data_IF_505586332605
#
_entry.id   IF_505586332605
#
_cell.length_a   1.000
_cell.length_b   1.000
_cell.length_c   1.000
_cell.angle_alpha   90.00
_cell.angle_beta   90.00
_cell.angle_gamma   90.00
#
_symmetry.space_group_name_H-M   'P 1'
#
loop_
_entity.id
_entity.type
_entity.pdbx_description
1 polymer ?
#
# COMPACT_ATOMS: atom_id res chain seq x y z
N UNK A 1 -18.02 5.81 10.26
CA UNK A 1 -16.77 5.36 10.47
C UNK A 1 -15.97 5.75 9.70
N UNK A 2 -15.33 6.71 9.95
CA UNK A 2 -13.96 7.29 9.28
C UNK A 2 -12.74 6.57 10.30
N UNK A 3 -11.67 5.43 9.81
CA UNK A 3 -10.85 4.76 10.17
C UNK A 3 -9.86 6.23 10.16
N UNK A 4 -8.90 5.81 12.05
CA UNK A 4 -7.40 6.66 11.89
C UNK A 4 -6.46 5.76 11.95
N UNK A 5 -5.12 6.10 12.07
CA UNK A 5 -3.71 5.05 12.50
C UNK A 5 -3.43 6.57 13.04
N UNK A 6 -2.43 5.66 13.77
CA UNK A 6 -1.53 6.33 14.44
C UNK A 6 0.32 5.51 14.24
N UNK A 7 1.11 6.77 14.17
CA UNK A 7 2.67 6.01 13.75
C UNK A 7 3.39 5.50 15.06
N UNK A 8 2.66 5.49 16.21
CA UNK A 8 3.45 4.55 17.31
C UNK A 8 2.57 3.25 17.76
N UNK A 9 1.41 3.08 16.89
CA UNK A 9 0.88 1.54 17.04
C UNK A 9 1.27 1.12 15.75
N UNK A 10 1.84 0.99 14.75
CA UNK A 10 2.36 0.25 13.55
C UNK A 10 3.27 -0.28 13.92
N UNK A 11 3.36 -1.71 14.20
CA UNK A 11 4.12 -2.75 14.38
C UNK A 11 5.08 -3.53 13.09
N UNK A 12 6.29 -3.53 12.80
CA UNK A 12 7.06 -3.94 11.30
C UNK A 12 7.07 -5.51 11.73
N UNK A 13 7.14 -6.78 10.92
CA UNK A 13 7.72 -7.45 10.72
C UNK A 13 8.57 -8.19 10.11
N UNK A 14 9.35 -7.35 9.42
CA UNK A 14 10.49 -6.86 7.96
C UNK A 14 11.83 -6.08 8.84
N UNK A 15 12.58 -6.69 9.19
CA UNK A 15 13.64 -6.15 9.89
C UNK A 15 14.40 -5.02 8.59
N UNK A 16 14.19 -5.15 7.22
CA UNK A 16 14.57 -4.36 6.04
C UNK A 16 14.43 -3.26 6.07
N UNK A 17 12.82 -2.83 6.83
CA UNK A 17 11.99 -1.91 6.50
C UNK A 17 11.90 -1.08 7.87
N UNK A 18 11.80 0.38 7.64
CA UNK A 18 11.50 1.19 9.29
C UNK A 18 9.95 1.43 8.87
N UNK A 19 9.36 2.28 10.13
CA UNK A 19 8.02 2.73 9.93
C UNK A 19 7.89 3.96 8.78
N UNK A 20 8.46 4.97 8.34
CA UNK A 20 8.59 5.78 7.09
C UNK A 20 8.26 5.18 5.97
N UNK A 21 9.56 4.69 5.52
CA UNK A 21 8.77 3.23 4.56
C UNK A 21 7.80 2.62 4.64
N UNK A 22 7.68 1.99 5.59
CA UNK A 22 6.36 0.89 6.10
C UNK A 22 4.92 1.91 5.24
N UNK A 23 4.27 2.98 5.47
CA UNK A 23 3.90 3.98 5.55
C UNK A 23 3.91 4.16 4.06
N UNK A 24 4.84 4.78 3.21
CA UNK A 24 4.85 4.58 2.17
C UNK A 24 4.60 3.62 1.20
N UNK A 25 5.08 2.45 1.59
CA UNK A 25 4.33 1.33 1.15
C UNK A 25 2.98 1.03 0.91
N UNK A 26 2.05 1.23 2.10
CA UNK A 26 1.14 1.68 2.00
C UNK A 26 0.35 2.32 1.56
N UNK A 27 0.77 3.68 1.62
CA UNK A 27 0.48 4.79 0.40
C UNK A 27 0.38 4.38 -0.73
N UNK A 28 1.30 3.64 -1.06
CA UNK A 28 1.54 3.26 -2.61
C UNK A 28 0.34 2.10 -3.16
N UNK A 29 0.06 1.36 -2.29
CA UNK A 29 -1.08 0.85 -2.42
C UNK A 29 -2.58 1.34 -2.16
N UNK A 30 -2.44 2.67 -2.08
CA UNK A 30 -3.73 3.20 -1.68
C UNK A 30 -4.02 4.04 -2.93
N UNK A 31 -5.40 4.28 -3.26
CA UNK A 31 -5.28 4.93 -4.25
C UNK A 31 -5.53 6.40 -3.92
N UNK A 32 -5.13 7.36 -4.94
CA UNK A 32 -5.18 8.67 -4.54
C UNK A 32 -6.46 9.46 -5.45
N UNK A 33 -7.15 10.32 -4.76
CA UNK A 33 -7.87 11.17 -5.29
C UNK A 33 -9.11 11.31 -6.14
N UNK A 34 -8.11 11.00 -7.44
CA UNK A 34 -9.38 10.73 -8.98
C UNK A 34 -10.29 10.27 -8.97
N UNK A 35 -10.65 8.89 -7.84
CA UNK A 35 -11.69 8.02 -8.29
C UNK A 35 -12.43 8.37 -7.52
N UNK A 36 -13.87 7.99 -7.85
CA UNK A 36 -14.86 8.29 -7.46
C UNK A 36 -15.34 7.60 -6.22
N UNK A 37 -14.27 6.85 -5.29
CA UNK A 37 -15.25 6.18 -4.13
C UNK A 37 -13.36 5.73 -3.43
N UNK A 38 -12.81 6.96 -3.07
CA UNK A 38 -11.74 6.65 -1.81
C UNK A 38 -12.52 5.91 -0.80
N UNK A 39 -11.59 4.63 -0.65
CA UNK A 39 -12.13 3.75 0.65
C UNK A 39 -11.68 4.68 1.48
N UNK A 40 -12.31 4.91 2.82
CA UNK A 40 -11.94 5.30 4.22
C UNK A 40 -10.85 5.14 4.21
N UNK A 41 -10.09 3.96 4.44
CA UNK A 41 -9.16 3.59 4.68
C UNK A 41 -7.60 4.39 3.94
N UNK A 42 -7.93 4.58 2.84
CA UNK A 42 -7.01 4.61 1.58
C UNK A 42 -6.63 6.27 2.19
N UNK A 43 -7.97 7.25 2.65
CA UNK A 43 -7.32 8.19 2.78
C UNK A 43 -7.13 8.70 4.52
N UNK A 44 -7.49 7.47 5.46
CA UNK A 44 -6.83 7.00 6.60
C UNK A 44 -5.24 6.97 6.84
N UNK A 45 -4.51 6.31 5.57
CA UNK A 45 -3.38 5.92 5.35
C UNK A 45 -2.53 6.80 5.13
N UNK A 46 -3.18 7.57 4.04
CA UNK A 46 -2.88 8.91 3.12
C UNK A 46 -2.53 10.07 4.26
N UNK A 47 -3.58 10.02 5.47
CA UNK A 47 -3.03 10.99 6.17
C UNK A 47 -1.71 10.47 7.30
N UNK A 48 -0.98 9.44 7.10
CA UNK A 48 -0.05 9.41 7.74
C UNK A 48 1.39 10.06 7.04
N UNK A 49 1.23 10.50 6.06
CA UNK A 49 2.30 10.95 5.44
C UNK A 49 2.22 12.54 5.53
N UNK A 50 3.50 13.45 5.57
CA UNK A 50 3.23 14.50 5.19
C UNK A 50 2.67 15.51 4.17
N UNK A 51 2.95 14.47 3.31
CA UNK A 51 2.69 15.00 1.42
C UNK A 51 1.80 13.70 0.94
N UNK A 52 0.78 13.69 0.41
CA UNK A 52 0.31 12.87 -0.06
C UNK A 52 1.00 12.49 -1.16
N UNK A 53 1.70 13.18 -2.55
CA UNK A 53 2.50 12.84 -3.12
C UNK A 53 3.67 12.34 -2.86
N UNK A 54 4.55 11.67 -1.53
CA UNK A 54 5.33 11.39 -1.30
C UNK A 54 5.10 9.54 -1.88
N UNK A 55 3.78 9.40 -1.79
CA UNK A 55 3.04 7.95 -2.09
C UNK A 55 3.76 7.45 -3.91
N UNK A 56 3.86 8.72 -4.75
CA UNK A 56 4.06 8.40 -5.95
C UNK A 56 5.55 9.04 -6.31
N UNK A 57 6.38 9.39 -5.48
CA UNK A 57 7.37 10.49 -5.75
C UNK A 57 8.58 9.00 -5.95
N UNK A 58 9.49 9.05 -6.94
CA UNK A 58 10.43 8.58 -7.48
C UNK A 58 9.94 6.90 -7.82
N UNK A 59 8.82 6.63 -8.03
CA UNK A 59 8.05 5.39 -8.93
C UNK A 59 7.65 5.94 -10.39
N UNK A 60 7.47 5.35 -11.35
CA UNK A 60 6.72 4.95 -12.46
C UNK A 60 5.37 3.79 -12.31
N UNK A 61 4.12 4.30 -12.21
CA UNK A 61 3.31 3.44 -12.13
C UNK A 61 2.97 2.84 -13.24
N UNK A 62 3.20 1.24 -13.10
CA UNK A 62 2.41 0.39 -14.25
C UNK A 62 1.07 0.36 -14.06
N UNK A 63 0.44 -0.40 -13.35
CA UNK A 63 -0.82 -0.58 -12.94
C UNK A 63 -0.91 -0.60 -11.61
N UNK A 64 -1.83 0.13 -11.48
CA UNK A 64 -3.25 -0.22 -10.14
C UNK A 64 -4.53 -1.30 -10.09
N UNK A 65 -4.05 -2.18 -9.41
CA UNK A 65 -4.89 -3.58 -9.64
C UNK A 65 -6.26 -2.89 -8.08
N UNK A 66 -7.24 -1.80 -8.18
CA UNK A 66 -8.32 -2.24 -7.60
C UNK A 66 -9.72 -3.09 -7.96
N UNK A 67 -8.84 -4.12 -7.30
CA UNK A 67 -9.88 -5.47 -7.85
C UNK A 67 -9.91 -5.91 -8.86
N UNK A 68 -9.10 -7.34 -8.75
CA UNK A 68 -9.55 -8.26 -10.19
C UNK A 68 -8.81 -9.25 -9.53
N UNK A 69 -9.09 -10.57 -9.16
CA UNK A 69 -8.40 -11.79 -9.18
C UNK A 69 -7.50 -11.83 -8.36
N UNK A 70 -7.20 -12.30 -7.08
CA UNK A 70 -6.98 -13.56 -6.25
C UNK A 70 -8.02 -14.18 -5.19
N UNK A 71 -9.32 -14.55 -5.74
CA UNK A 71 -9.98 -15.61 -5.64
C UNK A 71 -10.43 -15.50 -4.39
N UNK A 72 -11.28 -14.27 -3.74
CA UNK A 72 -11.86 -14.76 -2.34
C UNK A 72 -11.11 -13.61 -1.31
N UNK A 73 -10.16 -12.67 -1.84
CA UNK A 73 -8.97 -11.76 -0.64
C UNK A 73 -9.40 -10.51 -1.60
N UNK A 74 -9.81 -9.83 -0.42
CA UNK A 74 -10.23 -8.34 -0.43
C UNK A 74 -8.82 -7.22 -0.23
N UNK A 75 -7.98 -7.46 -1.61
CA UNK A 75 -6.42 -7.14 -1.09
C UNK A 75 -6.29 -5.79 -2.12
N UNK A 76 -5.58 -5.00 -2.28
CA UNK A 76 -5.41 -3.55 -3.16
C UNK A 76 -3.58 -4.15 -3.51
N UNK A 77 -3.75 -3.69 -4.64
CA UNK A 77 -2.29 -4.43 -5.26
C UNK A 77 -1.99 -2.95 -6.27
N UNK A 78 -0.72 -2.59 -6.40
CA UNK A 78 -0.34 -1.80 -7.18
C UNK A 78 1.34 -2.27 -7.83
N UNK A 79 1.73 -2.16 -8.71
CA UNK A 79 2.93 -2.60 -10.00
C UNK A 79 3.31 -1.26 -10.39
N UNK A 80 4.82 -1.01 -9.88
CA UNK A 80 5.47 0.37 -10.38
C UNK A 80 6.92 0.13 -10.54
N UNK A 81 7.86 0.77 -11.33
CA UNK A 81 9.29 0.44 -11.41
C UNK A 81 9.69 1.59 -10.39
N UNK A 82 10.64 1.32 -9.84
CA UNK A 82 11.70 2.00 -8.98
C UNK A 82 12.48 2.57 -9.41
N UNK A 83 13.14 3.57 -8.48
CA UNK A 83 14.05 4.80 -9.18
C UNK A 83 15.54 4.11 -9.91
N UNK A 84 15.80 2.84 -9.35
CA UNK A 84 16.61 1.93 -9.83
C UNK A 84 16.51 1.05 -11.05
N UNK A 85 15.41 1.22 -11.81
CA UNK A 85 14.53 0.54 -12.69
C UNK A 85 13.83 -1.05 -12.25
N UNK A 86 14.09 -1.62 -11.12
CA UNK A 86 13.15 -2.01 -10.84
C UNK A 86 11.81 -2.27 -10.92
N UNK A 87 11.36 -3.71 -11.17
CA UNK A 87 9.90 -3.64 -11.38
C UNK A 87 10.06 -4.06 -10.26
N UNK A 88 8.82 -3.43 -9.12
CA UNK A 88 8.01 -3.86 -8.26
C UNK A 88 6.76 -3.77 -7.91
N UNK A 89 6.36 -5.21 -6.89
CA UNK A 89 4.70 -5.01 -6.58
C UNK A 89 4.63 -4.92 -4.87
N UNK A 90 3.67 -3.73 -4.65
CA UNK A 90 3.19 -4.02 -3.02
C UNK A 90 1.47 -3.99 -2.96
N UNK A 91 1.11 -4.51 -1.49
CA UNK A 91 -0.28 -4.59 -1.61
C UNK A 91 -0.23 -4.60 -0.32
N UNK A 92 -1.93 -4.07 0.18
CA UNK A 92 -2.56 -4.21 1.70
C UNK A 92 -3.69 -4.96 1.55
N UNK A 93 -4.24 -5.44 2.43
CA UNK A 93 -5.75 -6.15 2.71
C UNK A 93 -5.50 -6.63 4.02
N UNK A 94 -6.54 -8.00 4.28
CA UNK A 94 -6.47 -8.32 5.50
C UNK A 94 -5.04 -9.08 5.73
N UNK A 95 -4.77 -8.84 7.25
CA UNK A 95 -3.69 -9.98 7.13
C UNK A 95 -3.46 -11.23 7.27
N UNK A 96 -4.80 -12.00 7.91
CA UNK A 96 -5.25 -13.51 7.34
C UNK A 96 -5.03 -14.08 6.25
N UNK A 97 -5.38 -12.96 5.32
CA UNK A 97 -5.43 -13.33 3.87
C UNK A 97 -3.91 -12.99 3.45
N UNK A 98 -3.09 -12.37 3.58
CA UNK A 98 -1.86 -11.84 3.05
C UNK A 98 -0.93 -13.03 3.47
N UNK A 99 -1.09 -13.45 4.56
CA UNK A 99 -0.22 -14.84 4.96
C UNK A 99 0.32 -16.04 4.07
N UNK A 100 -1.05 -16.36 3.04
CA UNK A 100 -1.10 -17.42 2.32
C UNK A 100 -0.28 -17.15 1.53
N UNK A 101 -0.18 -15.80 0.47
CA UNK A 101 0.75 -15.52 -0.53
C UNK A 101 2.22 -15.21 -0.10
N UNK A 102 2.39 -15.57 0.65
CA UNK A 102 3.86 -15.48 1.29
C UNK A 102 4.82 -16.41 1.32
N UNK A 103 4.18 -17.65 0.50
CA UNK A 103 5.02 -18.95 0.65
C UNK A 103 5.70 -19.11 -0.68
N UNK A 104 6.83 -19.04 -0.56
CA UNK A 104 7.85 -19.04 -1.62
C UNK A 104 8.50 -18.05 -2.45
N UNK A 105 9.55 -17.20 -2.15
CA UNK A 105 10.33 -16.23 -2.75
C UNK A 105 11.46 -16.53 -2.07
#
# INVERSE_FOLDING_TARGET
NKPCFFRDKIELFANSVDKDQAIILAARASRSQHEFCIESIDAAILSLLDDPEQARAGIEVLEHHARFFVALKLMFLTTYIDSNGSKCCVFKGDPAKASHSVKNA
#
